data_IF_048641043806
#
_entry.id   IF_048641043806
#
_cell.length_a   1.000
_cell.length_b   1.000
_cell.length_c   1.000
_cell.angle_alpha   90.00
_cell.angle_beta   90.00
_cell.angle_gamma   90.00
#
_symmetry.space_group_name_H-M   'P 1'
#
loop_
_entity.id
_entity.type
_entity.pdbx_description
1 polymer ?
#
# COMPACT_ATOMS: atom_id res chain seq x y z
N UNK A 1 7.44 8.51 13.77
CA UNK A 1 7.42 8.15 12.22
C UNK A 1 8.44 6.52 12.39
N UNK A 2 9.62 6.41 13.00
CA UNK A 2 10.47 4.94 13.06
C UNK A 2 9.87 3.96 13.19
N UNK A 3 8.85 3.48 14.08
CA UNK A 3 7.96 2.38 14.35
C UNK A 3 7.02 2.52 13.47
N UNK A 4 6.50 3.54 12.60
CA UNK A 4 5.41 3.64 11.42
C UNK A 4 6.13 3.06 10.23
N UNK A 5 7.24 3.57 9.71
CA UNK A 5 7.52 2.62 9.10
C UNK A 5 7.97 1.58 8.51
N UNK A 6 8.23 1.19 10.01
CA UNK A 6 8.52 -0.68 10.59
C UNK A 6 7.36 -1.48 10.35
N UNK A 7 6.54 -0.84 10.92
CA UNK A 7 4.69 -1.57 10.33
C UNK A 7 4.33 -1.88 9.21
N UNK A 8 4.50 -0.79 8.66
CA UNK A 8 3.61 -0.47 7.52
C UNK A 8 4.88 -1.21 6.42
N UNK A 9 5.96 -0.94 6.46
CA UNK A 9 7.16 -1.85 5.17
C UNK A 9 6.71 -3.45 5.64
N UNK A 10 6.74 -4.09 7.01
CA UNK A 10 6.50 -5.23 7.34
C UNK A 10 4.84 -5.76 6.36
N UNK A 11 3.32 -4.71 6.66
CA UNK A 11 2.75 -4.97 6.42
C UNK A 11 2.06 -5.34 4.59
N UNK A 12 3.31 -4.02 3.86
CA UNK A 12 3.29 -3.89 2.82
C UNK A 12 3.97 -5.17 1.59
N UNK A 13 4.88 -5.60 2.66
CA UNK A 13 5.64 -6.61 2.48
C UNK A 13 5.06 -8.24 2.38
N UNK A 14 4.28 -8.20 3.43
CA UNK A 14 3.45 -9.48 3.54
C UNK A 14 1.90 -9.59 2.13
N UNK A 15 1.38 -8.14 2.60
CA UNK A 15 0.43 -8.36 2.07
C UNK A 15 1.19 -8.40 0.30
N UNK A 16 1.93 -7.44 -0.41
CA UNK A 16 3.02 -8.00 -1.36
C UNK A 16 2.96 -9.31 -1.91
N UNK A 17 3.62 -10.24 -0.72
CA UNK A 17 3.93 -11.34 -1.32
C UNK A 17 2.95 -12.21 -1.30
N UNK A 18 1.18 -11.99 -0.82
CA UNK A 18 0.63 -12.50 -0.53
C UNK A 18 -0.14 -12.90 -2.50
N UNK A 19 -0.50 -11.47 -3.13
CA UNK A 19 -0.77 -11.12 -4.00
C UNK A 19 0.49 -11.35 -5.32
N UNK A 20 1.52 -11.56 -5.05
CA UNK A 20 2.14 -11.58 -6.26
C UNK A 20 2.34 -13.53 -5.94
N UNK A 21 2.73 -14.02 -5.28
CA UNK A 21 2.47 -15.37 -5.16
C UNK A 21 1.27 -16.16 -5.88
N UNK A 22 0.23 -16.02 -4.31
CA UNK A 22 -1.12 -16.59 -4.64
C UNK A 22 -2.48 -15.67 -4.43
N UNK A 23 -2.30 -14.80 -5.20
CA UNK A 23 -3.73 -13.39 -4.73
C UNK A 23 -5.12 -14.62 -4.19
N UNK A 24 -5.42 -15.47 -4.67
CA UNK A 24 -6.70 -16.47 -4.32
C UNK A 24 -6.95 -17.22 -3.03
N UNK A 25 -5.58 -16.71 -1.78
CA UNK A 25 -5.68 -16.99 -0.81
C UNK A 25 -6.72 -16.08 -0.25
N UNK A 26 -6.73 -14.46 -0.84
CA UNK A 26 -8.01 -13.16 -0.50
C UNK A 26 -8.98 -14.32 -1.16
N UNK A 27 -10.18 -13.83 0.13
CA UNK A 27 -11.45 -14.29 -1.00
C UNK A 27 -11.77 -13.96 -1.99
N UNK A 28 -11.68 -12.17 -2.07
CA UNK A 28 -11.94 -11.37 -2.96
C UNK A 28 -11.26 -11.87 -4.25
N UNK A 29 -10.34 -12.74 -4.53
CA UNK A 29 -9.53 -13.44 -5.56
C UNK A 29 -9.85 -14.93 -6.13
N UNK A 30 -10.71 -15.45 -5.14
CA UNK A 30 -10.78 -17.35 -5.41
C UNK A 30 -11.43 -17.38 -6.74
N UNK A 31 -12.27 -16.79 -6.95
CA UNK A 31 -12.86 -16.72 -8.62
C UNK A 31 -12.86 -15.63 -9.02
N UNK A 32 -11.62 -14.54 -9.14
CA UNK A 32 -11.12 -13.65 -10.05
C UNK A 32 -10.71 -14.24 -11.41
N UNK A 33 -11.38 -13.40 -12.51
CA UNK A 33 -10.84 -13.73 -13.91
C UNK A 33 -9.16 -13.50 -13.85
N UNK A 34 -8.64 -14.25 -14.94
CA UNK A 34 -7.03 -14.34 -15.13
C UNK A 34 -6.51 -12.71 -15.41
N UNK A 35 -7.36 -11.89 -15.63
CA UNK A 35 -6.76 -10.13 -15.89
C UNK A 35 -6.63 -9.73 -14.57
N UNK A 36 -7.89 -9.99 -13.80
CA UNK A 36 -7.80 -9.55 -12.64
C UNK A 36 -6.71 -10.54 -11.12
N UNK A 37 -6.53 -11.33 -11.94
CA UNK A 37 -5.51 -11.56 -10.91
C UNK A 37 -3.83 -11.53 -11.41
N UNK A 38 -3.77 -11.45 -12.33
CA UNK A 38 -2.42 -10.19 -12.71
C UNK A 38 -2.34 -9.16 -12.39
N UNK A 39 -3.61 -8.46 -12.39
CA UNK A 39 -3.38 -7.10 -11.70
C UNK A 39 -2.95 -7.09 -10.26
N UNK A 40 -3.86 -8.47 -9.46
CA UNK A 40 -3.87 -8.47 -8.24
C UNK A 40 -2.12 -8.58 -7.86
N UNK A 41 -1.14 -9.47 -8.93
CA UNK A 41 0.22 -9.71 -8.71
C UNK A 41 1.15 -8.10 -8.80
N UNK A 42 0.79 -7.29 -9.92
CA UNK A 42 1.41 -6.30 -9.99
C UNK A 42 0.78 -5.49 -9.12
N UNK A 43 -0.07 -5.19 -8.38
CA UNK A 43 -0.49 -4.27 -7.15
C UNK A 43 0.26 -4.87 -6.21
N UNK A 44 0.60 -6.39 -6.08
CA UNK A 44 1.70 -6.85 -4.96
C UNK A 44 2.64 -6.72 -5.54
N UNK A 45 3.37 -6.44 -6.50
CA UNK A 45 4.80 -5.83 -6.72
C UNK A 45 5.11 -4.74 -6.71
N UNK A 46 3.81 -3.44 -6.56
CA UNK A 46 4.07 -1.89 -6.26
C UNK A 46 4.30 -2.59 -4.63
N UNK A 47 3.32 -3.26 -3.67
CA UNK A 47 3.23 -2.82 -2.73
C UNK A 47 4.79 -3.61 -1.77
N UNK A 48 5.53 -4.45 -2.35
CA UNK A 48 6.81 -4.68 -2.08
C UNK A 48 7.76 -3.83 -2.84
N UNK A 49 7.83 -3.03 -3.62
CA UNK A 49 8.39 -1.73 -4.19
C UNK A 49 8.55 -0.83 -2.52
N UNK A 50 7.21 -0.53 -2.66
CA UNK A 50 7.48 0.12 -1.02
C UNK A 50 7.44 -0.08 0.17
N UNK A 51 7.49 -1.70 0.88
CA UNK A 51 8.17 -2.54 1.61
C UNK A 51 9.57 -2.42 1.56
N UNK A 52 10.42 -2.42 0.36
CA UNK A 52 11.97 -2.80 0.09
C UNK A 52 12.39 -0.67 0.74
N UNK A 53 11.48 0.18 0.12
CA UNK A 53 12.27 1.12 0.18
C UNK A 53 11.84 1.81 1.85
N UNK A 54 10.86 0.90 2.39
CA UNK A 54 10.97 1.49 4.17
C UNK A 54 12.07 0.80 4.70
N UNK A 55 12.40 -0.34 4.46
CA UNK A 55 13.46 -0.70 4.93
C UNK A 55 14.72 -0.28 4.85
N UNK A 56 14.77 0.23 3.22
CA UNK A 56 16.09 0.91 3.32
C UNK A 56 15.78 2.21 4.12
N UNK A 57 15.13 3.01 4.39
CA UNK A 57 15.15 3.96 5.35
C UNK A 57 14.85 3.61 7.02
N UNK A 58 14.48 2.61 6.89
CA UNK A 58 14.73 1.60 8.55
C UNK A 58 15.73 1.63 9.14
N UNK A 59 16.76 1.01 8.18
CA UNK A 59 18.39 0.56 7.44
C UNK A 59 19.18 1.94 8.45
N UNK A 60 18.90 2.98 7.60
CA UNK A 60 19.81 4.11 7.97
C UNK A 60 18.80 5.32 8.31
N UNK A 61 18.20 5.26 9.19
CA UNK A 61 17.26 5.98 10.03
C UNK A 61 17.66 7.32 10.47
N UNK A 62 18.76 7.31 10.62
CA UNK A 62 19.17 8.74 11.05
C UNK A 62 19.51 9.33 9.47
N UNK A 63 19.97 8.79 8.68
CA UNK A 63 19.77 9.39 7.44
C UNK A 63 18.77 10.20 7.00
N UNK A 64 18.40 11.41 7.03
CA UNK A 64 17.49 11.92 6.62
C UNK A 64 16.90 12.57 5.83
N UNK A 65 17.50 12.93 4.83
CA UNK A 65 17.56 12.56 3.53
C UNK A 65 16.37 11.76 2.78
N UNK A 66 16.45 11.02 3.03
CA UNK A 66 15.47 9.67 2.10
C UNK A 66 13.98 9.60 3.22
N UNK A 67 13.78 10.46 4.44
CA UNK A 67 12.29 10.35 4.96
C UNK A 67 10.99 11.08 4.28
N UNK A 68 11.64 12.42 3.87
CA UNK A 68 10.42 13.42 2.85
C UNK A 68 10.51 12.66 1.74
N UNK A 69 11.41 11.98 0.79
CA UNK A 69 10.72 11.12 -0.61
C UNK A 69 10.06 9.58 -0.01
N UNK A 70 10.28 9.31 1.04
CA UNK A 70 9.36 7.98 1.50
C UNK A 70 8.20 8.47 2.00
N UNK A 71 7.67 9.17 2.73
CA UNK A 71 6.42 9.76 2.91
C UNK A 71 5.56 10.60 1.74
N UNK A 72 6.20 10.78 0.88
CA UNK A 72 5.74 11.36 -0.70
C UNK A 72 5.33 10.27 -1.20
N UNK A 73 6.14 9.57 -1.32
CA UNK A 73 5.99 8.41 -2.04
C UNK A 73 4.95 7.56 -1.96
N UNK A 74 4.95 6.72 -0.26
CA UNK A 74 4.29 6.65 0.10
C UNK A 74 2.60 7.06 0.38
N UNK A 75 2.74 8.28 0.80
CA UNK A 75 1.11 8.82 0.56
C UNK A 75 0.74 8.74 -0.50
N UNK A 76 1.46 9.40 -1.84
CA UNK A 76 0.82 8.98 -3.13
C UNK A 76 0.12 8.06 -3.31
N UNK A 77 0.67 6.38 -3.26
CA UNK A 77 0.89 5.32 -3.36
C UNK A 77 -0.77 5.02 -2.67
N UNK A 78 -0.77 5.41 -1.62
CA UNK A 78 -2.17 4.63 -0.28
C UNK A 78 -3.25 6.23 -1.13
N UNK A 79 -2.89 7.16 -1.33
CA UNK A 79 -4.17 8.35 -1.64
C UNK A 79 -4.52 7.50 -2.92
N UNK A 80 -3.95 7.11 -3.74
CA UNK A 80 -4.17 6.90 -5.17
C UNK A 80 -4.80 5.15 -4.94
N UNK A 81 -4.56 4.57 -4.45
CA UNK A 81 -4.98 3.31 -3.89
C UNK A 81 -6.73 3.45 -3.15
N UNK A 82 -6.96 4.22 -2.44
CA UNK A 82 -7.97 4.72 -1.70
C UNK A 82 -8.82 5.44 -3.26
N UNK A 83 -8.57 6.20 -3.59
CA UNK A 83 -9.45 6.76 -4.78
C UNK A 83 -9.84 5.48 -6.44
N UNK A 84 -8.88 4.51 -6.38
CA UNK A 84 -9.02 3.84 -6.85
C UNK A 84 -10.57 2.73 -6.87
N UNK A 85 -10.51 2.52 -5.57
CA UNK A 85 -11.67 1.90 -4.76
C UNK A 85 -12.62 2.48 -5.02
N UNK A 86 -12.60 3.84 -4.60
CA UNK A 86 -13.92 4.60 -4.59
C UNK A 86 -14.17 5.17 -5.90
N UNK A 87 -13.52 4.67 -7.04
CA UNK A 87 -14.04 5.42 -8.20
C UNK A 87 -15.08 3.45 -8.48
N UNK A 88 -14.06 2.88 -8.41
CA UNK A 88 -14.26 1.32 -8.54
C UNK A 88 -16.13 0.84 -7.77
N UNK A 89 -16.35 1.41 -6.56
CA UNK A 89 -17.41 1.21 -6.03
C UNK A 89 -18.28 2.57 -6.82
N UNK A 90 -18.47 3.77 -7.14
CA UNK A 90 -19.50 4.14 -7.68
C UNK A 90 -19.40 3.79 -8.98
N UNK A 91 -18.24 2.84 -10.12
CA UNK A 91 -18.83 2.21 -11.07
C UNK A 91 -19.38 0.50 -11.03
N UNK A 92 -19.48 0.25 -9.83
CA UNK A 92 -19.93 -0.88 -8.92
C UNK A 92 -19.40 -1.85 -9.75
N UNK A 93 -17.67 -1.81 -9.68
CA UNK A 93 -17.18 -2.67 -9.96
C UNK A 93 -16.46 -3.30 -8.57
N UNK A 94 -16.74 -2.66 -7.52
CA UNK A 94 -16.80 -3.26 -6.36
C UNK A 94 -17.48 -2.93 -5.53
N UNK A 95 -17.63 -3.95 -4.11
CA UNK A 95 -18.82 -3.44 -3.38
C UNK A 95 -17.83 -3.04 -1.71
N UNK A 96 -16.60 -3.69 -1.81
CA UNK A 96 -16.19 -3.12 -0.59
C UNK A 96 -15.71 -1.79 -0.65
N UNK A 97 -15.63 -1.28 0.56
CA UNK A 97 -15.19 -0.41 0.51
C UNK A 97 -14.10 0.02 2.01
N UNK A 98 -13.61 -1.07 2.59
CA UNK A 98 -12.96 -0.51 3.66
C UNK A 98 -11.53 -0.64 3.22
N UNK A 99 -11.08 -1.93 1.87
CA UNK A 99 -9.94 -1.16 1.63
C UNK A 99 -9.55 0.49 1.58
N UNK A 100 -10.59 0.91 0.37
CA UNK A 100 -10.58 2.39 0.25
C UNK A 100 -9.89 3.06 1.91
N UNK A 101 -10.83 2.61 2.78
CA UNK A 101 -10.90 3.23 4.05
C UNK A 101 -9.41 3.11 4.85
N UNK A 102 -8.99 1.71 4.35
CA UNK A 102 -7.34 1.58 5.46
C UNK A 102 -6.53 2.13 4.84
N UNK A 103 -6.28 2.07 3.10
CA UNK A 103 -5.08 3.29 2.53
C UNK A 103 -5.19 4.17 2.66
N UNK A 104 -6.86 4.85 2.79
CA UNK A 104 -6.94 6.16 3.48
C UNK A 104 -6.55 6.74 4.48
N UNK A 105 -6.98 6.31 5.67
CA UNK A 105 -5.79 6.09 6.72
C UNK A 105 -4.16 6.45 6.74
N UNK A 106 -4.03 5.34 6.30
CA UNK A 106 -2.70 5.45 5.70
C UNK A 106 -2.28 6.22 5.41
N UNK A 107 -2.32 6.75 3.92
CA UNK A 107 -2.15 8.29 3.45
C UNK A 107 -2.45 9.73 4.65
N UNK A 108 -3.97 9.72 5.57
CA UNK A 108 -3.74 10.59 6.58
C UNK A 108 -2.64 10.64 7.32
N UNK A 109 -2.24 9.40 8.34
CA UNK A 109 -0.97 9.37 8.91
C UNK A 109 0.45 9.49 8.62
N UNK A 110 0.42 9.44 6.83
CA UNK A 110 1.60 9.87 6.65
C UNK A 110 1.55 11.20 5.74
N UNK A 111 0.24 12.40 5.68
CA UNK A 111 0.64 13.57 5.92
C UNK A 111 0.37 14.25 6.95
N UNK A 112 -0.20 13.96 8.06
CA UNK A 112 0.20 13.78 9.75
C UNK A 112 2.10 14.07 10.06
N UNK A 113 2.74 13.05 9.64
CA UNK A 113 3.98 12.79 9.58
C UNK A 113 4.64 13.70 8.46
N UNK A 114 4.63 14.01 7.55
CA UNK A 114 4.89 14.96 6.26
C UNK A 114 4.77 16.05 6.60
N UNK A 115 3.94 17.13 7.25
CA UNK A 115 3.56 18.53 7.83
C UNK A 115 4.61 18.52 9.45
N UNK A 116 4.49 17.38 10.10
CA UNK A 116 5.16 17.70 11.75
C UNK A 116 6.31 16.90 11.84
N UNK A 117 7.16 16.90 10.50
CA UNK A 117 8.38 16.06 10.80
C UNK A 117 9.08 17.38 9.93
#
# INVERSE_FOLDING_TARGET
MKIFIIITGFLELLVGLILIINPKIISAYKNASNSLITSARMYGAAAISIAVFAFIIVTDFENSVLHKPFLIVFGVFHFLVSISIIISFYLKQTRDLMIAVLHGLFFFITLYFLINN
#
